data_IF_536333744742
#
_entry.id   IF_536333744742
#
_cell.length_a   1.000
_cell.length_b   1.000
_cell.length_c   1.000
_cell.angle_alpha   90.00
_cell.angle_beta   90.00
_cell.angle_gamma   90.00
#
_symmetry.space_group_name_H-M   'P 1'
#
loop_
_entity.id
_entity.type
_entity.pdbx_description
1 polymer ?
#
# COMPACT_ATOMS: atom_id res chain seq x y z
N UNK A 1 -11.99 0.70 1.48
CA UNK A 1 -10.75 1.61 0.70
C UNK A 1 -10.05 0.61 -0.27
N UNK A 2 -9.20 0.91 -1.27
CA UNK A 2 -8.14 0.11 -1.75
C UNK A 2 -6.79 0.66 -1.47
N UNK A 3 -6.08 -0.69 -1.37
CA UNK A 3 -4.69 -0.86 -1.12
C UNK A 3 -4.18 -1.15 -2.70
N UNK A 4 -2.93 -0.22 -3.26
CA UNK A 4 -2.29 -0.30 -4.28
C UNK A 4 -0.78 0.08 -3.90
N UNK A 5 -0.07 -0.76 -4.59
CA UNK A 5 1.44 -0.70 -5.24
C UNK A 5 1.77 -0.78 -6.61
N UNK A 6 3.31 -0.05 -6.77
CA UNK A 6 3.80 -0.64 -8.28
C UNK A 6 2.70 0.01 -9.31
N UNK A 7 1.83 1.58 -9.26
CA UNK A 7 0.76 1.73 -10.18
C UNK A 7 1.56 2.74 -10.96
N UNK A 8 1.78 2.17 -12.27
CA UNK A 8 2.24 3.00 -13.68
C UNK A 8 0.93 4.06 -14.12
N UNK A 9 1.92 4.68 -14.50
CA UNK A 9 1.00 6.15 -15.18
C UNK A 9 0.67 5.74 -16.55
N UNK A 10 -0.39 4.79 -16.61
CA UNK A 10 -1.24 3.88 -17.85
C UNK A 10 -3.01 4.61 -17.35
N UNK A 11 -3.05 5.12 -18.91
CA UNK A 11 -4.68 5.42 -18.76
C UNK A 11 -5.75 4.75 -18.26
N UNK A 12 -5.70 2.91 -18.70
CA UNK A 12 -6.65 2.63 -18.33
C UNK A 12 -6.23 1.73 -16.79
N UNK A 13 -5.04 1.84 -16.59
CA UNK A 13 -4.70 1.50 -14.80
C UNK A 13 -5.53 2.67 -13.93
N UNK A 14 -5.16 4.08 -14.47
CA UNK A 14 -6.29 5.02 -13.80
C UNK A 14 -7.88 5.16 -13.86
N UNK A 15 -7.66 4.53 -15.30
CA UNK A 15 -9.17 4.69 -15.25
C UNK A 15 -10.05 3.94 -14.26
N UNK A 16 -9.20 2.34 -14.24
CA UNK A 16 -10.11 1.16 -13.36
C UNK A 16 -9.95 1.83 -12.05
N UNK A 17 -8.50 2.41 -11.34
CA UNK A 17 -8.85 3.26 -10.26
C UNK A 17 -9.76 4.20 -9.97
N UNK A 18 -10.15 4.98 -10.87
CA UNK A 18 -11.09 6.04 -11.14
C UNK A 18 -12.73 5.61 -10.93
N UNK A 19 -12.52 4.20 -11.25
CA UNK A 19 -14.03 3.60 -11.13
C UNK A 19 -14.11 2.43 -10.12
N UNK A 20 -13.32 2.47 -9.44
CA UNK A 20 -13.56 1.80 -7.85
C UNK A 20 -14.91 2.60 -7.29
N UNK A 21 -15.52 2.25 -7.01
CA UNK A 21 -16.54 2.07 -6.02
C UNK A 21 -15.90 2.20 -4.82
N UNK A 22 -14.71 2.83 -3.88
CA UNK A 22 -14.19 3.07 -2.82
C UNK A 22 -14.00 4.36 -2.37
N UNK A 23 -13.85 4.43 -1.03
CA UNK A 23 -13.90 5.77 -0.32
C UNK A 23 -12.94 6.29 -0.41
N UNK A 24 -11.59 5.72 -0.55
CA UNK A 24 -10.37 5.96 -0.48
C UNK A 24 -9.48 4.97 -1.22
N UNK A 25 -8.28 6.01 -1.87
CA UNK A 25 -7.31 4.74 -2.64
C UNK A 25 -6.08 4.99 -1.81
N UNK A 26 -5.17 3.83 -1.01
CA UNK A 26 -4.20 4.13 -0.48
C UNK A 26 -2.59 3.78 -1.54
N UNK A 27 -2.37 4.60 -1.63
CA UNK A 27 -0.59 4.04 -2.40
C UNK A 27 -0.05 3.59 -1.17
N UNK A 28 0.46 2.42 -1.30
CA UNK A 28 1.71 1.95 -0.63
C UNK A 28 3.15 2.02 -1.59
N UNK A 29 3.10 2.98 -1.76
CA UNK A 29 4.46 3.42 -2.57
C UNK A 29 4.68 2.67 -3.69
N UNK A 30 5.91 3.38 -4.56
CA UNK A 30 5.78 3.01 -5.85
C UNK A 30 4.50 3.68 -7.16
N UNK A 31 3.90 4.80 -6.75
CA UNK A 31 3.01 5.65 -7.86
C UNK A 31 3.43 6.47 -8.94
N UNK A 32 3.28 6.55 -10.31
CA UNK A 32 3.96 7.29 -10.86
C UNK A 32 3.31 8.46 -11.08
N UNK A 33 1.78 8.63 -10.91
CA UNK A 33 1.03 9.76 -11.31
C UNK A 33 -0.50 9.79 -10.55
N UNK A 34 0.25 9.64 -9.73
CA UNK A 34 -1.20 10.12 -8.04
C UNK A 34 -1.84 11.41 -8.47
N UNK A 35 -1.79 12.41 -9.26
CA UNK A 35 -2.43 13.60 -9.70
C UNK A 35 -3.44 12.99 -10.76
N UNK A 36 -3.46 12.01 -10.99
CA UNK A 36 -4.39 11.82 -12.12
C UNK A 36 -5.44 10.33 -11.70
N UNK A 37 -5.29 10.26 -10.36
CA UNK A 37 -6.19 9.06 -9.22
C UNK A 37 -6.97 10.01 -8.37
N UNK A 38 -7.89 9.86 -8.30
CA UNK A 38 -9.27 10.45 -7.47
C UNK A 38 -9.36 9.19 -5.88
N UNK A 39 -9.30 10.28 -4.86
CA UNK A 39 -9.50 9.88 -3.50
C UNK A 39 -8.18 9.23 -3.49
N UNK A 40 -7.11 9.86 -3.60
CA UNK A 40 -5.69 9.31 -3.86
C UNK A 40 -5.11 9.66 -2.27
N UNK A 41 -4.62 9.22 -1.40
CA UNK A 41 -3.29 9.25 -0.32
C UNK A 41 -2.53 8.10 -0.45
N UNK A 42 -1.42 8.46 0.55
CA UNK A 42 -0.18 7.11 0.05
C UNK A 42 0.79 7.74 1.01
N UNK A 43 1.39 6.48 1.23
CA UNK A 43 3.46 6.43 1.39
C UNK A 43 3.86 6.54 0.46
N UNK A 44 5.20 7.16 0.60
CA UNK A 44 6.18 6.88 -0.54
C UNK A 44 6.64 5.54 -0.74
N UNK A 45 7.19 4.96 -1.58
CA UNK A 45 7.90 3.76 -1.76
C UNK A 45 9.80 4.24 -2.27
N UNK A 46 9.90 3.16 -3.29
CA UNK A 46 11.72 3.99 -4.05
C UNK A 46 11.78 4.89 -5.10
N UNK A 47 10.66 4.33 -5.30
CA UNK A 47 10.21 4.52 -7.49
C UNK A 47 9.47 6.07 -7.50
N UNK A 48 9.00 6.69 -6.64
CA UNK A 48 8.91 7.89 -6.68
C UNK A 48 9.81 9.03 -6.96
N UNK A 49 9.86 9.79 -8.25
CA UNK A 49 10.69 10.99 -8.63
C UNK A 49 9.56 12.02 -7.39
N UNK A 50 10.76 12.86 -7.67
CA UNK A 50 10.63 14.44 -6.86
C UNK A 50 9.69 14.79 -7.00
N UNK A 51 9.13 14.97 -8.71
CA UNK A 51 8.09 15.84 -8.50
C UNK A 51 6.87 15.36 -8.08
N UNK A 52 6.92 13.96 -8.33
CA UNK A 52 5.60 13.38 -7.44
C UNK A 52 5.24 13.23 -6.04
N UNK A 53 6.63 13.33 -5.54
CA UNK A 53 7.19 13.75 -3.95
C UNK A 53 6.36 15.00 -3.31
N UNK A 54 7.41 15.67 -4.41
CA UNK A 54 6.71 17.10 -4.01
C UNK A 54 5.04 17.73 -4.09
N UNK A 55 4.33 16.71 -4.83
CA UNK A 55 3.10 17.18 -5.57
C UNK A 55 2.24 16.44 -4.10
N UNK A 56 2.49 14.95 -3.49
CA UNK A 56 1.80 14.51 -2.34
C UNK A 56 2.03 15.76 -1.15
N UNK A 57 3.30 16.25 -1.17
CA UNK A 57 3.48 16.48 0.07
C UNK A 57 2.86 18.11 -0.28
N UNK A 58 3.28 18.62 -1.15
CA UNK A 58 1.92 20.23 -1.64
C UNK A 58 0.49 20.12 -1.16
N UNK A 59 -0.04 18.93 -1.82
CA UNK A 59 -1.30 18.76 -1.78
C UNK A 59 -2.07 17.73 -0.28
N UNK A 60 -1.34 17.54 0.59
CA UNK A 60 -1.54 16.89 2.17
C UNK A 60 -1.82 15.56 1.68
N UNK A 61 -1.38 14.61 0.73
CA UNK A 61 -1.83 13.78 0.04
C UNK A 61 -1.01 12.28 1.06
N UNK A 62 0.41 12.55 1.54
CA UNK A 62 1.09 12.09 1.74
C UNK A 62 0.67 11.68 3.21
N UNK A 63 0.72 9.88 3.64
CA UNK A 63 0.28 9.65 5.11
C UNK A 63 1.38 9.85 5.99
N UNK A 64 1.27 10.30 6.92
CA UNK A 64 2.62 10.79 7.94
C UNK A 64 2.41 10.26 9.00
N UNK A 65 1.05 9.23 9.55
CA UNK A 65 1.04 8.82 11.12
C UNK A 65 -0.27 7.67 10.49
N UNK A 66 -1.58 7.85 10.19
CA UNK A 66 -2.06 6.58 9.61
C UNK A 66 -3.37 7.43 8.74
N UNK A 67 -4.39 6.77 7.73
CA UNK A 67 -5.28 6.83 7.56
C UNK A 67 -6.60 5.87 8.10
N UNK A 68 -7.66 6.62 8.22
CA UNK A 68 -8.62 5.94 8.81
C UNK A 68 -8.21 4.96 10.09
N UNK A 69 -7.72 4.03 10.01
CA UNK A 69 -7.70 2.80 11.03
C UNK A 69 -6.54 2.28 10.46
N UNK A 70 -5.36 2.59 9.77
CA UNK A 70 -4.42 1.92 9.17
C UNK A 70 -3.30 3.02 9.58
N UNK A 71 -2.17 2.45 10.20
CA UNK A 71 -1.22 3.28 10.81
C UNK A 71 0.22 2.80 9.82
N UNK A 72 1.20 3.97 9.91
CA UNK A 72 2.26 3.71 9.56
C UNK A 72 3.81 2.81 10.43
N UNK A 73 3.14 3.22 12.17
CA UNK A 73 3.89 2.64 13.23
C UNK A 73 3.83 1.29 13.85
N UNK A 74 4.37 0.77 13.36
CA UNK A 74 4.26 -1.02 13.93
C UNK A 74 3.21 -0.43 15.19
N UNK A 75 3.25 0.35 16.24
CA UNK A 75 2.82 0.33 17.76
C UNK A 75 1.34 0.08 17.54
N UNK A 76 0.61 0.47 16.66
CA UNK A 76 -0.69 -0.29 16.24
C UNK A 76 -0.87 -1.38 15.51
N UNK A 77 -2.09 -1.95 15.90
CA UNK A 77 -2.40 -3.13 15.47
C UNK A 77 -2.67 -3.46 14.13
N UNK A 78 -2.77 -2.55 13.05
CA UNK A 78 -3.62 -2.53 11.88
C UNK A 78 -2.45 -1.78 11.07
N UNK A 79 -1.20 -1.99 10.28
CA UNK A 79 0.35 -1.26 9.86
C UNK A 79 -0.44 -1.35 8.40
N UNK A 80 0.65 -0.45 7.62
CA UNK A 80 0.90 -0.42 6.33
C UNK A 80 2.22 0.01 5.92
N UNK A 81 2.61 -0.39 4.86
CA UNK A 81 4.66 -0.39 4.90
C UNK A 81 4.87 -0.49 3.55
N UNK A 82 6.09 0.07 2.61
CA UNK A 82 6.33 0.36 1.47
C UNK A 82 7.01 -1.56 1.49
N UNK A 83 8.33 -1.67 2.53
CA UNK A 83 8.89 -2.57 2.06
C UNK A 83 8.22 -3.75 2.89
N UNK A 84 8.11 -4.96 2.12
CA UNK A 84 8.16 -6.80 2.66
C UNK A 84 8.74 -6.80 3.67
N UNK A 85 8.44 -7.59 5.26
CA UNK A 85 9.81 -7.99 5.80
C UNK A 85 10.22 -8.96 6.02
N UNK A 86 10.21 -10.13 4.82
CA UNK A 86 11.09 -11.38 3.85
C UNK A 86 11.43 -10.72 2.67
N UNK A 87 12.23 -11.54 2.32
CA UNK A 87 12.78 -11.62 0.39
C UNK A 87 14.07 -10.33 0.79
N UNK A 88 15.18 -11.13 -0.43
CA UNK A 88 16.36 -10.06 -0.97
C UNK A 88 16.17 -8.86 -1.02
N UNK A 89 15.06 -8.08 -1.14
CA UNK A 89 14.17 -6.87 -1.43
C UNK A 89 13.31 -6.76 -0.09
N UNK A 90 13.09 -7.41 0.67
CA UNK A 90 12.83 -7.19 2.24
C UNK A 90 13.22 -6.18 3.56
N UNK A 91 13.13 -5.32 4.48
CA UNK A 91 13.88 -4.54 4.87
C UNK A 91 13.51 -5.69 6.57
N UNK A 92 15.44 -5.38 6.96
CA UNK A 92 15.19 -6.50 8.55
C UNK A 92 14.63 -5.46 9.72
N UNK A 93 14.91 -4.22 8.90
CA UNK A 93 13.80 -3.35 10.20
C UNK A 93 12.35 -3.17 10.36
N UNK A 94 11.53 -3.67 9.25
CA UNK A 94 9.88 -3.73 9.34
C UNK A 94 9.98 -5.51 9.85
N UNK A 95 11.11 -6.19 9.59
CA UNK A 95 10.65 -7.50 10.24
C UNK A 95 11.20 -7.54 11.95
N UNK A 96 11.98 -6.41 12.36
CA UNK A 96 12.01 -6.19 13.87
C UNK A 96 10.79 -5.72 14.31
N UNK A 97 10.39 -4.75 13.51
CA UNK A 97 9.27 -4.10 14.25
C UNK A 97 8.00 -4.95 14.29
N UNK A 98 7.71 -5.90 13.43
CA UNK A 98 7.02 -7.15 13.45
C UNK A 98 6.67 -8.10 14.94
N UNK A 99 8.30 -8.17 14.60
CA UNK A 99 8.01 -9.18 15.76
C UNK A 99 8.72 -8.52 17.34
N UNK A 100 8.56 -7.46 17.49
CA UNK A 100 8.87 -6.56 18.35
C UNK A 100 7.48 -5.74 18.79
N UNK A 101 6.72 -5.37 18.30
CA UNK A 101 4.99 -4.87 18.46
C UNK A 101 3.74 -5.70 18.17
N UNK A 102 4.44 -6.81 17.48
CA UNK A 102 2.88 -8.23 17.07
C UNK A 102 2.14 -7.35 16.52
N UNK A 103 1.84 -7.11 16.09
CA UNK A 103 0.61 -5.74 14.62
C UNK A 103 0.13 -6.89 14.65
N UNK A 104 -1.59 -6.36 14.97
CA UNK A 104 -2.46 -8.15 13.62
C UNK A 104 -2.68 -8.37 12.77
N UNK A 105 -2.11 -7.09 12.20
CA UNK A 105 -2.05 -6.95 10.51
C UNK A 105 -1.29 -6.01 9.83
N UNK A 106 -0.48 -6.46 8.92
CA UNK A 106 0.39 -5.50 8.31
C UNK A 106 0.17 -5.40 6.43
N UNK A 107 -0.13 -4.49 6.17
CA UNK A 107 -0.49 -4.78 4.39
C UNK A 107 1.15 -3.92 4.19
N UNK A 108 1.39 -4.75 3.58
CA UNK A 108 3.08 -3.76 2.26
C UNK A 108 2.91 -4.43 1.10
N UNK A 109 3.82 -3.52 0.17
CA UNK A 109 3.76 -2.97 -1.38
C UNK A 109 5.40 -3.89 -1.45
N UNK A 110 5.45 -3.31 -2.67
CA UNK A 110 6.69 -3.37 -3.18
C UNK A 110 7.33 -5.08 -3.72
N UNK A 111 6.23 -6.29 -3.23
CA UNK A 111 6.25 -7.29 -3.98
C UNK A 111 5.31 -7.36 -5.37
N UNK A 112 5.78 -7.85 -6.60
CA UNK A 112 4.75 -8.12 -7.67
C UNK A 112 3.42 -8.90 -7.16
N UNK A 113 3.78 -9.98 -6.66
CA UNK A 113 2.93 -11.51 -6.48
C UNK A 113 2.13 -10.80 -4.96
N UNK A 114 1.15 -10.83 -5.01
CA UNK A 114 0.12 -10.83 -4.10
C UNK A 114 -0.31 -11.67 -3.22
N UNK A 115 0.08 -12.11 -1.54
CA UNK A 115 0.03 -13.50 -0.72
C UNK A 115 -0.48 -12.81 0.35
N UNK A 116 -0.77 -13.90 0.94
CA UNK A 116 -0.92 -13.74 2.64
C UNK A 116 -0.03 -14.95 3.35
N UNK A 117 0.54 -14.70 4.58
CA UNK A 117 1.49 -15.00 5.32
C UNK A 117 1.46 -14.52 7.14
N UNK A 118 2.01 -15.35 7.85
CA UNK A 118 2.30 -15.06 9.23
C UNK A 118 3.42 -15.08 9.21
N UNK A 119 3.88 -14.15 10.34
CA UNK A 119 5.49 -13.82 11.10
C UNK A 119 4.67 -13.76 12.82
N UNK A 120 4.93 -14.87 13.76
CA UNK A 120 4.28 -15.03 14.34
C UNK A 120 2.87 -15.23 14.34
N UNK A 121 2.53 -13.83 15.51
CA UNK A 121 0.54 -13.97 15.31
C UNK A 121 -0.03 -13.05 14.78
N UNK A 122 1.32 -12.11 14.12
CA UNK A 122 0.87 -10.90 12.95
C UNK A 122 0.69 -11.78 11.29
N UNK A 123 -0.66 -11.22 10.78
CA UNK A 123 -0.92 -11.57 9.61
C UNK A 123 0.20 -10.60 8.53
N UNK A 124 0.15 -11.13 7.68
CA UNK A 124 1.43 -10.36 6.72
C UNK A 124 0.64 -10.46 4.97
N UNK A 125 0.34 -9.45 4.43
CA UNK A 125 -0.48 -9.29 3.24
C UNK A 125 0.55 -8.39 2.28
N UNK A 126 0.65 -9.04 1.54
CA UNK A 126 1.64 -8.29 0.42
C UNK A 126 0.20 -8.09 -0.69
N UNK A 127 0.13 -6.62 -0.87
CA UNK A 127 -0.58 -6.07 -2.06
C UNK A 127 -0.44 -6.51 -3.32
N UNK A 128 0.51 -7.06 -3.86
CA UNK A 128 0.73 -7.51 -5.18
C UNK A 128 0.79 -5.99 -6.27
N UNK A 129 1.76 -6.09 -7.16
CA UNK A 129 1.70 -5.03 -8.15
C UNK A 129 0.40 -4.25 -9.13
N UNK A 130 -0.36 -3.83 -8.89
CA UNK A 130 -1.18 -3.16 -9.74
C UNK A 130 -0.67 -3.08 -11.26
N UNK A 131 0.45 -3.26 -11.62
CA UNK A 131 0.68 -3.48 -12.95
C UNK A 131 0.17 -5.02 -13.29
N UNK A 132 0.29 -5.64 -12.54
CA UNK A 132 -0.13 -7.26 -12.57
C UNK A 132 -1.57 -7.25 -12.46
N UNK A 133 -2.44 -6.18 -12.47
CA UNK A 133 -3.99 -6.08 -11.75
C UNK A 133 -4.13 -6.21 -10.45
N UNK A 134 -3.43 -6.88 -9.40
CA UNK A 134 -3.32 -6.81 -7.69
C UNK A 134 -3.51 -5.71 -7.17
N UNK A 135 -4.91 -5.45 -6.39
CA UNK A 135 -4.89 -4.95 -5.24
C UNK A 135 -6.00 -5.38 -4.08
N UNK A 136 -5.97 -5.10 -2.90
CA UNK A 136 -6.59 -5.45 -1.91
C UNK A 136 -7.72 -4.29 -1.36
N UNK A 137 -8.90 -4.78 -1.50
CA UNK A 137 -10.17 -4.10 -0.91
C UNK A 137 -10.11 -4.11 0.74
N UNK A 138 -10.00 -3.24 1.28
CA UNK A 138 -10.25 -3.11 3.11
C UNK A 138 -11.28 -2.26 3.12
N UNK A 139 -12.31 -2.93 4.03
CA UNK A 139 -13.13 -2.47 4.92
C UNK A 139 -13.38 -1.39 6.37
N UNK A 140 -11.94 -1.49 6.98
CA UNK A 140 -11.70 -1.43 8.31
C UNK A 140 -11.67 -2.59 9.19
N UNK A 141 -12.29 -4.25 8.51
CA UNK A 141 -12.50 -5.07 9.48
C UNK A 141 -11.79 -6.16 8.57
N UNK A 142 -12.57 -6.63 7.62
CA UNK A 142 -12.17 -7.36 6.49
C UNK A 142 -11.04 -6.54 5.28
N UNK A 143 -10.64 -7.55 4.40
CA UNK A 143 -10.27 -7.98 3.44
C UNK A 143 -10.15 -8.60 2.33
N UNK A 144 -10.34 -8.30 1.08
CA UNK A 144 -10.49 -9.05 0.05
C UNK A 144 -9.04 -8.87 -0.90
N UNK A 145 -8.64 -9.85 -1.56
CA UNK A 145 -7.55 -10.14 -2.44
C UNK A 145 -8.39 -9.89 -3.48
N UNK A 146 -7.91 -8.73 -4.66
CA UNK A 146 -8.49 -8.59 -5.52
C UNK A 146 -7.47 -8.30 -7.05
N UNK A 147 -7.88 -9.24 -8.01
CA UNK A 147 -7.08 -9.08 -8.69
C UNK A 147 -8.11 -8.75 -10.52
N UNK A 148 -7.32 -7.69 -11.36
CA UNK A 148 -8.27 -6.89 -12.25
C UNK A 148 -7.67 -8.30 -13.70
N UNK A 149 -8.01 -7.52 -15.10
CA UNK A 149 -7.77 -7.74 -16.28
C UNK A 149 -7.32 -6.27 -16.75
N UNK A 150 -7.08 -4.92 -15.70
CA UNK A 150 -7.24 -3.54 -16.85
C UNK A 150 -7.03 -3.71 -17.96
#
# INVERSE_FOLDING_TARGET
>A
MALVTQVPCREDVIDFLNKLEVDLIVGLGDVECPQYIKKYKGILGEMEDITTQKYLRKNGLLIQEGVLDLFISFSYRKVITHFPPRNPRGSQKVLAEILSNLPEIVFHGHLIEQKVYDIGKTKVVSVGSLEKGYYVVYDGREYELKRSSH
#
